data_IF_968142718811
#
_entry.id   IF_968142718811
#
_cell.length_a   1.000
_cell.length_b   1.000
_cell.length_c   1.000
_cell.angle_alpha   90.00
_cell.angle_beta   90.00
_cell.angle_gamma   90.00
#
_symmetry.space_group_name_H-M   'P 1'
#
loop_
_entity.id
_entity.type
_entity.pdbx_description
1 polymer ?
#
# COMPACT_ATOMS: atom_id res chain seq x y z
N UNK A 1 -26.31 -21.17 8.79
CA UNK A 1 -24.69 -21.65 9.07
C UNK A 1 -24.47 -20.01 8.21
N UNK A 2 -24.43 -20.25 6.69
CA UNK A 2 -24.00 -19.43 6.02
C UNK A 2 -24.27 -17.87 6.23
N UNK A 3 -24.68 -17.30 7.40
CA UNK A 3 -24.52 -15.49 7.60
C UNK A 3 -23.71 -15.32 8.36
N UNK A 4 -23.53 -16.40 9.38
CA UNK A 4 -22.10 -16.12 10.39
C UNK A 4 -21.02 -16.17 10.11
N UNK A 5 -21.34 -16.97 9.15
CA UNK A 5 -19.60 -17.48 8.03
C UNK A 5 -19.17 -16.42 7.11
N UNK A 6 -20.62 -15.79 6.52
CA UNK A 6 -20.25 -14.44 5.70
C UNK A 6 -19.77 -13.19 6.87
N UNK A 7 -20.39 -13.35 7.88
CA UNK A 7 -20.24 -12.04 8.95
C UNK A 7 -18.43 -12.04 9.04
N UNK A 8 -18.37 -13.81 9.43
CA UNK A 8 -16.65 -13.69 10.29
C UNK A 8 -15.71 -13.60 9.04
N UNK A 9 -16.19 -13.77 7.32
CA UNK A 9 -15.72 -13.86 6.34
C UNK A 9 -14.94 -12.06 5.85
N UNK A 10 -15.96 -11.52 6.80
CA UNK A 10 -16.47 -9.66 6.29
C UNK A 10 -14.82 -9.07 6.14
N UNK A 11 -13.50 -9.12 8.01
CA UNK A 11 -12.47 -8.78 7.65
C UNK A 11 -11.60 -9.14 6.85
N UNK A 12 -11.96 -10.85 6.61
CA UNK A 12 -10.99 -11.10 5.54
C UNK A 12 -10.95 -10.30 4.15
N UNK A 13 -12.43 -10.44 3.26
CA UNK A 13 -12.98 -9.37 2.15
C UNK A 13 -12.33 -8.44 2.59
N UNK A 14 -12.20 -7.03 3.15
CA UNK A 14 -11.53 -6.00 3.51
C UNK A 14 -9.76 -6.39 3.52
N UNK A 15 -8.84 -7.41 3.99
CA UNK A 15 -7.56 -7.37 3.93
C UNK A 15 -7.21 -7.57 2.20
N UNK A 16 -8.25 -8.64 1.86
CA UNK A 16 -7.86 -8.66 0.44
C UNK A 16 -8.17 -7.94 -0.51
N UNK A 17 -8.89 -6.98 -0.72
CA UNK A 17 -9.18 -5.54 -1.19
C UNK A 17 -8.15 -4.20 -0.80
N UNK A 18 -7.50 -4.31 -0.10
CA UNK A 18 -6.48 -3.74 0.20
C UNK A 18 -5.91 -3.18 -0.71
N UNK A 19 -5.77 -2.03 -1.03
CA UNK A 19 -4.86 -1.21 -2.38
C UNK A 19 -3.67 -1.48 -2.03
N UNK A 20 -2.78 -1.58 -0.88
CA UNK A 20 -1.82 -1.54 -0.53
C UNK A 20 -1.12 -2.73 -0.82
N UNK A 21 -1.97 -4.11 -1.30
CA UNK A 21 -1.24 -5.09 -1.53
C UNK A 21 -0.73 -5.25 -3.08
N UNK A 22 0.32 -6.00 -3.23
CA UNK A 22 0.98 -5.74 -4.22
C UNK A 22 1.76 -7.05 -4.68
N UNK A 23 1.84 -7.51 -6.54
CA UNK A 23 2.21 -8.73 -6.42
C UNK A 23 3.41 -9.36 -5.73
N UNK A 24 4.04 -9.33 -4.80
CA UNK A 24 5.24 -9.53 -3.47
C UNK A 24 4.24 -10.20 -2.48
N UNK A 25 2.99 -9.54 -2.39
CA UNK A 25 2.01 -9.94 -1.25
C UNK A 25 1.50 -11.33 -2.29
N UNK A 26 0.36 -10.69 -2.90
CA UNK A 26 -0.13 -11.80 -3.53
C UNK A 26 0.50 -13.04 -3.99
N UNK A 27 2.29 -13.10 -4.06
CA UNK A 27 2.51 -14.02 -4.04
C UNK A 27 2.56 -15.42 -3.12
N UNK A 28 3.08 -14.44 -1.78
CA UNK A 28 3.02 -15.52 -0.59
C UNK A 28 1.26 -16.01 -0.37
N UNK A 29 0.15 -15.05 -0.55
CA UNK A 29 -0.86 -15.48 -0.58
C UNK A 29 -1.23 -16.88 -1.25
N UNK A 30 -0.50 -16.89 -2.60
CA UNK A 30 -0.59 -17.67 -3.61
C UNK A 30 -0.05 -18.97 -3.30
N UNK A 31 0.96 -18.98 -2.37
CA UNK A 31 1.99 -20.47 -1.92
C UNK A 31 1.38 -20.95 -0.85
N UNK A 32 0.43 -20.29 0.27
CA UNK A 32 -0.86 -21.34 0.99
C UNK A 32 -1.72 -21.81 0.58
N UNK A 33 -2.31 -21.47 -0.70
CA UNK A 33 -3.37 -21.97 -1.27
C UNK A 33 -2.76 -22.99 -1.85
N UNK A 34 -3.72 -24.26 -2.41
CA UNK A 34 -3.97 -25.29 -3.16
C UNK A 34 -3.81 -24.74 -4.53
N UNK A 35 -4.75 -24.04 -4.84
CA UNK A 35 -5.02 -23.74 -6.33
C UNK A 35 -4.44 -22.37 -6.82
N UNK A 36 -4.03 -22.16 -7.58
CA UNK A 36 -3.45 -20.78 -8.63
C UNK A 36 -4.81 -19.86 -8.99
N UNK A 37 -4.83 -18.80 -8.58
CA UNK A 37 -5.71 -17.97 -8.78
C UNK A 37 -5.24 -16.87 -9.20
N UNK A 38 -6.54 -15.79 -9.69
CA UNK A 38 -5.63 -14.21 -10.16
C UNK A 38 -6.89 -13.47 -9.17
N UNK A 39 -6.29 -12.66 -8.44
CA UNK A 39 -7.22 -11.95 -7.51
C UNK A 39 -7.39 -10.38 -8.44
N UNK A 40 -7.10 -10.14 -9.51
CA UNK A 40 -7.83 -9.23 -10.65
C UNK A 40 -8.51 -9.74 -11.26
N UNK A 41 -9.01 -11.00 -11.38
CA UNK A 41 -10.14 -11.37 -12.32
C UNK A 41 -11.20 -10.86 -11.65
N UNK A 42 -12.08 -10.96 -12.58
CA UNK A 42 -13.25 -10.61 -12.12
C UNK A 42 -14.60 -12.08 -11.80
N UNK A 43 -13.50 -13.55 -11.52
CA UNK A 43 -14.11 -14.34 -11.45
C UNK A 43 -13.58 -14.65 -9.95
N UNK A 44 -12.87 -13.43 -9.28
CA UNK A 44 -12.42 -13.87 -8.29
C UNK A 44 -13.13 -13.15 -6.99
N UNK A 45 -14.50 -13.72 -6.48
CA UNK A 45 -15.30 -13.47 -6.30
C UNK A 45 -15.78 -13.91 -4.84
N UNK A 46 -16.25 -13.58 -4.07
CA UNK A 46 -16.11 -13.69 -2.66
C UNK A 46 -16.68 -15.42 -2.67
N UNK A 47 -17.61 -15.95 -3.40
CA UNK A 47 -17.81 -17.60 -3.17
C UNK A 47 -16.12 -18.66 -3.97
N UNK A 48 -15.45 -17.87 -4.48
CA UNK A 48 -14.11 -18.16 -4.93
C UNK A 48 -13.36 -18.05 -3.92
N UNK A 49 -13.53 -16.98 -3.36
CA UNK A 49 -12.48 -16.74 -1.54
C UNK A 49 -12.75 -18.67 -0.89
N UNK A 50 -13.79 -18.75 -0.46
CA UNK A 50 -14.47 -20.08 0.45
C UNK A 50 -13.89 -20.86 -0.77
N UNK A 51 -13.67 -21.61 -1.69
CA UNK A 51 -13.65 -22.48 -2.57
C UNK A 51 -12.14 -22.95 -2.26
N UNK A 52 -11.37 -21.61 -2.85
CA UNK A 52 -10.13 -21.35 -2.33
C UNK A 52 -9.52 -21.78 -0.89
N UNK A 53 -10.32 -21.97 0.38
CA UNK A 53 -10.44 -21.80 1.17
C UNK A 53 -9.53 -20.78 2.24
N UNK A 54 -8.91 -20.02 1.80
CA UNK A 54 -8.32 -18.29 2.30
C UNK A 54 -9.12 -18.35 3.68
N UNK A 55 -10.68 -18.39 4.40
CA UNK A 55 -10.47 -18.26 5.60
C UNK A 55 -9.09 -19.01 6.46
N UNK A 56 -9.42 -20.05 5.88
CA UNK A 56 -8.30 -20.70 6.85
C UNK A 56 -6.72 -20.20 7.03
N UNK A 57 -7.00 -18.86 6.29
CA UNK A 57 -5.12 -18.28 6.18
C UNK A 57 -5.38 -16.73 6.50
N UNK A 58 -7.10 -16.96 7.48
CA UNK A 58 -7.17 -15.47 7.74
C UNK A 58 -6.28 -14.08 8.64
N UNK A 59 -5.38 -15.11 9.41
CA UNK A 59 -4.72 -14.85 10.15
C UNK A 59 -3.41 -13.60 9.30
N UNK A 60 -3.03 -15.23 8.21
CA UNK A 60 -1.65 -14.83 7.63
C UNK A 60 -2.53 -13.63 6.45
N UNK A 61 -3.21 -13.34 6.14
CA UNK A 61 -3.17 -12.72 4.77
C UNK A 61 -3.86 -10.99 5.58
N UNK A 62 -4.29 -11.32 7.02
CA UNK A 62 -4.61 -9.53 7.75
C UNK A 62 -2.98 -9.47 8.33
N UNK A 63 -2.06 -9.60 8.28
CA UNK A 63 -0.99 -9.56 8.59
C UNK A 63 0.28 -8.90 7.48
N UNK A 64 -0.51 -9.92 6.22
CA UNK A 64 0.18 -9.11 5.11
C UNK A 64 -0.39 -8.17 4.58
N UNK A 65 -1.43 -7.83 5.18
CA UNK A 65 -2.30 -6.67 4.69
C UNK A 65 -1.56 -5.31 5.29
N UNK A 66 -1.46 -5.82 7.03
CA UNK A 66 -0.79 -4.55 7.55
C UNK A 66 0.51 -4.25 7.32
N UNK A 67 1.33 -5.39 6.77
CA UNK A 67 2.48 -5.06 6.77
C UNK A 67 2.32 -4.67 4.78
N UNK A 68 1.73 -4.61 4.33
CA UNK A 68 1.22 -3.75 2.63
C UNK A 68 1.05 -2.42 3.11
N UNK A 69 0.18 -1.90 4.21
CA UNK A 69 -0.79 -0.95 4.74
C UNK A 69 0.93 0.36 5.10
N UNK A 70 1.84 -0.26 6.08
CA UNK A 70 2.96 0.40 6.38
C UNK A 70 3.88 0.25 5.46
N UNK A 71 4.19 -0.55 4.39
CA UNK A 71 4.87 0.02 3.30
C UNK A 71 4.42 1.18 2.15
N UNK A 72 3.02 0.95 2.15
CA UNK A 72 2.86 1.99 1.46
C UNK A 72 2.79 3.37 1.60
N UNK A 73 2.37 3.25 3.09
CA UNK A 73 2.60 4.60 3.85
C UNK A 73 3.86 5.49 3.56
N UNK A 74 5.12 4.36 3.69
CA UNK A 74 6.79 4.60 3.57
C UNK A 74 7.34 5.10 2.31
N UNK A 75 6.41 4.01 1.03
CA UNK A 75 6.59 4.83 -0.03
C UNK A 75 6.24 5.89 -0.78
N UNK A 76 4.77 6.29 -0.46
CA UNK A 76 4.23 7.75 -0.02
C UNK A 76 5.07 8.76 0.63
N UNK A 77 5.34 7.96 1.75
CA UNK A 77 5.90 9.63 2.48
C UNK A 77 7.64 9.94 1.32
N UNK A 78 8.06 8.65 1.30
CA UNK A 78 9.51 9.10 0.72
C UNK A 78 8.96 9.45 -0.87
N UNK A 79 7.86 9.25 -1.36
CA UNK A 79 7.54 9.83 -3.26
C UNK A 79 7.06 11.10 -2.69
N UNK A 80 6.34 11.73 -1.36
CA UNK A 80 5.87 13.10 -0.90
C UNK A 80 7.36 14.12 -0.80
N UNK A 81 8.16 13.47 -0.14
CA UNK A 81 9.60 13.61 -0.20
C UNK A 81 10.40 14.32 -1.33
N UNK A 82 10.66 13.47 -2.17
CA UNK A 82 11.08 13.39 -3.55
C UNK A 82 10.47 14.16 -4.48
N UNK A 83 8.97 14.77 -4.23
CA UNK A 83 8.70 15.16 -5.04
C UNK A 83 8.80 16.80 -4.65
N UNK A 84 8.03 16.77 -2.83
CA UNK A 84 8.58 17.98 -2.81
C UNK A 84 10.51 18.57 -2.99
N UNK A 85 10.92 17.98 -2.97
CA UNK A 85 12.52 18.31 -3.01
C UNK A 85 12.93 18.45 -4.89
N UNK A 86 11.90 18.07 -5.84
CA UNK A 86 12.04 18.43 -7.00
C UNK A 86 11.92 20.07 -7.24
N UNK A 87 10.70 20.11 -6.79
CA UNK A 87 10.21 21.33 -6.66
C UNK A 87 10.63 22.92 -6.28
N UNK A 88 11.76 22.63 -5.04
CA UNK A 88 12.29 23.44 -4.32
C UNK A 88 12.99 24.30 -5.63
N UNK A 89 12.67 25.69 -5.38
CA UNK A 89 13.58 26.68 -5.90
C UNK A 89 14.27 27.77 -4.76
N UNK A 90 15.71 27.52 -5.34
CA UNK A 90 16.25 28.68 -4.18
C UNK A 90 16.12 29.75 -5.07
N UNK A 91 15.92 31.12 -4.42
CA UNK A 91 15.34 32.06 -5.04
C UNK A 91 17.07 33.00 -4.29
N UNK A 92 17.50 33.09 -5.29
CA UNK A 92 19.92 33.69 -4.72
C UNK A 92 19.13 35.04 -5.65
N UNK A 93 19.74 35.95 -4.27
CA UNK A 93 19.84 37.53 -4.59
C UNK A 93 21.63 37.98 -4.49
N UNK A 94 22.11 38.72 -5.16
CA UNK A 94 23.64 39.55 -4.99
C UNK A 94 23.68 40.40 -3.57
N UNK A 95 24.52 39.93 -3.01
CA UNK A 95 25.00 40.85 -1.79
C UNK A 95 26.49 41.06 -1.54
N UNK A 96 26.65 42.25 -1.26
CA UNK A 96 27.87 43.40 -1.87
C UNK A 96 28.65 42.73 -2.68
N UNK A 97 27.84 42.64 -3.61
CA UNK A 97 28.63 42.92 -5.51
C UNK A 97 29.27 41.31 -5.76
N UNK A 98 29.62 41.00 -4.99
CA UNK A 98 31.22 39.61 -4.90
C UNK A 98 30.32 38.23 -4.04
N UNK A 99 28.84 38.39 -3.32
CA UNK A 99 28.43 37.51 -2.56
C UNK A 99 26.95 37.06 -3.50
N UNK A 100 26.70 35.54 -3.07
CA UNK A 100 25.25 35.61 -2.91
C UNK A 100 24.78 35.34 -1.81
N UNK A 101 23.37 35.60 -1.63
CA UNK A 101 22.57 34.92 -0.08
C UNK A 101 21.01 34.64 -0.92
N UNK A 102 20.46 33.45 0.29
CA UNK A 102 19.33 33.39 -0.25
C UNK A 102 18.32 34.50 0.36
N UNK A 103 17.15 34.48 -0.26
CA UNK A 103 16.20 35.99 0.00
C UNK A 103 15.37 35.88 0.48
N UNK A 104 14.76 34.26 0.89
CA UNK A 104 14.23 33.56 2.07
C UNK A 104 13.87 32.22 2.08
N UNK A 105 14.32 31.78 3.48
CA UNK A 105 14.60 29.96 3.64
C UNK A 105 13.43 29.32 4.37
N UNK A 106 12.26 30.09 4.15
CA UNK A 106 10.71 30.12 4.93
C UNK A 106 10.13 28.65 4.29
N UNK A 107 10.32 28.48 2.89
CA UNK A 107 10.10 27.65 2.28
C UNK A 107 10.36 26.36 1.91
N UNK A 108 11.86 26.27 2.57
CA UNK A 108 12.43 25.08 2.81
C UNK A 108 12.03 24.20 4.19
N UNK A 109 11.41 24.81 5.32
CA UNK A 109 10.97 24.28 6.72
C UNK A 109 9.77 24.15 6.64
#
# INVERSE_FOLDING_TARGET
QDIEDFRAAMPLITNLRSEALRDRHWKRIKQEVAEPFDARSPDFTLNSVFQLGLPQHAELIARLADEARKEYKIETGLKDIAEKWEDVLLDIVVHKEVYYKLRTSEELF
#
